data_IF_196990481710
#
_entry.id   IF_196990481710
#
_cell.length_a   1.000
_cell.length_b   1.000
_cell.length_c   1.000
_cell.angle_alpha   90.00
_cell.angle_beta   90.00
_cell.angle_gamma   90.00
#
_symmetry.space_group_name_H-M   'P 1'
#
loop_
_entity.id
_entity.type
_entity.pdbx_description
1 polymer ?
#
# COMPACT_ATOMS: atom_id res chain seq x y z
N UNK A 1 -15.95 24.26 -14.39
CA UNK A 1 -14.73 22.73 -15.25
C UNK A 1 -15.56 21.49 -15.89
N UNK A 2 -16.79 21.26 -15.79
CA UNK A 2 -17.41 20.40 -17.02
C UNK A 2 -18.02 20.57 -18.07
N UNK A 3 -18.61 22.36 -17.38
CA UNK A 3 -19.22 22.97 -18.69
C UNK A 3 -17.75 23.58 -19.79
N UNK A 4 -16.39 23.89 -18.99
CA UNK A 4 -15.29 24.20 -19.84
C UNK A 4 -14.93 23.43 -20.52
N UNK A 5 -14.86 21.70 -20.01
CA UNK A 5 -15.02 20.66 -20.78
C UNK A 5 -15.41 20.40 -21.92
N UNK A 6 -16.90 20.89 -21.85
CA UNK A 6 -17.64 20.83 -22.88
C UNK A 6 -17.62 21.73 -23.68
N UNK A 7 -17.76 22.54 -23.62
CA UNK A 7 -17.15 23.58 -24.62
C UNK A 7 -16.29 23.90 -25.24
N UNK A 8 -15.15 23.01 -24.90
CA UNK A 8 -14.08 22.72 -25.28
C UNK A 8 -14.00 21.49 -26.43
N UNK A 9 -14.98 20.40 -26.52
CA UNK A 9 -14.66 19.43 -26.91
C UNK A 9 -15.33 19.93 -28.43
N UNK A 10 -17.04 20.51 -28.19
CA UNK A 10 -17.34 21.15 -29.33
C UNK A 10 -16.69 22.21 -29.97
N UNK A 11 -15.58 22.71 -29.39
CA UNK A 11 -14.72 23.64 -30.02
C UNK A 11 -14.12 23.14 -31.02
N UNK A 12 -13.35 21.93 -30.49
CA UNK A 12 -12.43 21.05 -31.33
C UNK A 12 -13.04 19.98 -32.50
N UNK A 13 -14.19 20.01 -32.06
CA UNK A 13 -15.01 19.19 -33.38
C UNK A 13 -15.16 20.20 -34.69
N UNK A 14 -15.35 21.80 -34.37
CA UNK A 14 -15.04 22.95 -35.56
C UNK A 14 -13.95 22.91 -35.94
N UNK A 15 -12.80 23.16 -34.87
CA UNK A 15 -11.87 23.76 -35.30
C UNK A 15 -10.98 22.54 -36.40
N UNK A 16 -11.21 20.91 -36.15
CA UNK A 16 -10.82 19.68 -36.88
C UNK A 16 -11.53 19.63 -38.49
N UNK A 17 -12.83 20.32 -38.31
CA UNK A 17 -14.19 20.51 -39.62
C UNK A 17 -14.79 19.19 -39.00
N UNK A 18 -15.09 18.35 -38.40
CA UNK A 18 -16.04 17.39 -38.30
C UNK A 18 -17.52 17.87 -38.05
N UNK A 19 -17.49 19.18 -37.72
CA UNK A 19 -18.80 19.95 -37.99
C UNK A 19 -18.18 21.34 -38.93
N UNK A 20 -19.24 21.36 -39.59
CA UNK A 20 -19.43 22.59 -39.94
C UNK A 20 -20.02 24.15 -39.47
N UNK A 21 -20.57 24.00 -38.77
CA UNK A 21 -21.12 25.22 -37.71
C UNK A 21 -20.51 25.35 -36.47
N UNK A 22 -20.33 26.26 -35.82
CA UNK A 22 -19.88 26.46 -34.48
C UNK A 22 -20.62 26.04 -33.03
N UNK A 23 -20.44 24.96 -32.62
CA UNK A 23 -21.41 24.78 -31.68
C UNK A 23 -21.19 24.39 -30.33
N UNK A 24 -20.43 26.29 -30.00
CA UNK A 24 -19.72 26.82 -28.76
C UNK A 24 -21.14 27.90 -28.59
N UNK A 25 -21.06 27.75 -27.15
CA UNK A 25 -21.71 28.95 -26.63
C UNK A 25 -21.64 29.83 -25.95
N UNK A 26 -21.94 31.49 -27.08
CA UNK A 26 -21.24 32.10 -27.17
C UNK A 26 -21.24 33.18 -25.83
N UNK A 27 -22.46 32.98 -25.15
CA UNK A 27 -22.74 33.56 -23.74
C UNK A 27 -21.94 32.97 -22.24
N UNK A 28 -22.04 33.92 -21.21
CA UNK A 28 -21.83 33.03 -19.62
C UNK A 28 -22.43 31.49 -19.92
N UNK A 29 -21.32 30.45 -19.86
CA UNK A 29 -21.65 28.85 -20.17
C UNK A 29 -22.69 28.69 -18.90
N UNK A 30 -23.97 27.80 -18.77
CA UNK A 30 -24.43 27.59 -17.98
C UNK A 30 -23.61 26.35 -16.88
N UNK A 31 -23.72 26.38 -15.75
CA UNK A 31 -22.57 25.41 -15.16
C UNK A 31 -23.69 24.16 -15.06
N UNK A 32 -22.92 23.08 -15.84
CA UNK A 32 -23.50 21.74 -16.09
C UNK A 32 -23.36 21.13 -14.78
N UNK A 33 -24.58 20.08 -14.33
CA UNK A 33 -24.17 19.04 -13.81
C UNK A 33 -23.80 17.40 -14.24
N UNK A 34 -23.69 16.66 -13.33
CA UNK A 34 -23.38 15.44 -13.98
C UNK A 34 -25.03 14.90 -14.79
N UNK A 35 -25.08 14.09 -16.28
CA UNK A 35 -26.38 14.03 -16.70
C UNK A 35 -26.68 14.95 -17.31
N UNK A 36 -26.26 16.32 -17.25
CA UNK A 36 -26.49 17.23 -18.02
C UNK A 36 -26.11 17.69 -19.76
N UNK A 37 -24.79 16.57 -19.70
CA UNK A 37 -23.98 16.84 -20.73
C UNK A 37 -24.90 16.69 -22.25
N UNK A 38 -24.32 16.79 -23.02
CA UNK A 38 -24.93 16.78 -24.65
C UNK A 38 -24.73 14.94 -24.59
N UNK A 39 -23.81 14.34 -24.61
CA UNK A 39 -23.85 12.80 -24.72
C UNK A 39 -24.27 12.20 -23.33
N UNK A 40 -24.52 12.96 -22.83
CA UNK A 40 -25.21 12.07 -21.16
C UNK A 40 -26.78 12.06 -22.03
N UNK A 41 -27.21 13.24 -22.26
CA UNK A 41 -28.52 13.42 -22.70
C UNK A 41 -28.51 12.42 -23.25
N UNK A 42 -27.99 11.85 -24.79
CA UNK A 42 -28.42 10.82 -25.60
C UNK A 42 -27.73 9.80 -25.18
N UNK A 43 -27.02 9.93 -24.59
CA UNK A 43 -26.76 8.53 -23.52
C UNK A 43 -28.20 8.08 -22.79
N UNK A 44 -28.69 8.19 -22.26
CA UNK A 44 -30.05 8.33 -21.73
C UNK A 44 -30.99 8.42 -22.49
N UNK A 45 -31.63 8.73 -23.64
CA UNK A 45 -31.98 8.70 -24.28
C UNK A 45 -32.36 7.23 -25.16
N UNK A 46 -30.79 6.97 -25.42
CA UNK A 46 -30.64 5.46 -26.03
C UNK A 46 -30.92 3.91 -25.26
N UNK A 47 -30.54 4.79 -23.48
CA UNK A 47 -30.59 3.72 -22.53
C UNK A 47 -32.88 3.51 -21.92
N UNK A 48 -33.41 4.35 -22.50
CA UNK A 48 -34.66 4.24 -22.43
C UNK A 48 -35.29 3.29 -23.55
N UNK A 49 -34.30 3.69 -24.65
CA UNK A 49 -34.45 2.50 -25.95
C UNK A 49 -34.37 1.48 -25.74
N UNK A 50 -33.95 0.93 -24.91
CA UNK A 50 -32.71 -0.39 -24.50
C UNK A 50 -31.49 -0.66 -24.92
N UNK A 51 -30.43 0.45 -24.69
CA UNK A 51 -29.02 0.35 -24.75
C UNK A 51 -28.76 -0.49 -23.25
N UNK A 52 -27.91 -1.01 -23.08
CA UNK A 52 -27.02 -1.19 -21.60
C UNK A 52 -25.86 -0.44 -21.43
N UNK A 53 -26.11 0.50 -20.54
CA UNK A 53 -24.91 1.45 -19.68
C UNK A 53 -24.91 1.37 -18.18
N UNK A 54 -23.87 1.19 -17.86
CA UNK A 54 -23.27 1.58 -16.46
C UNK A 54 -23.00 2.59 -16.19
N UNK A 55 -22.54 3.33 -17.22
CA UNK A 55 -22.14 5.28 -17.03
C UNK A 55 -22.94 5.74 -15.66
N UNK A 56 -24.52 5.60 -15.45
CA UNK A 56 -24.74 6.65 -14.65
C UNK A 56 -24.85 5.80 -13.16
N UNK A 57 -24.83 4.60 -12.87
CA UNK A 57 -24.71 4.51 -12.06
C UNK A 57 -23.12 4.29 -11.39
N UNK A 58 -21.81 4.13 -12.46
CA UNK A 58 -20.59 3.84 -12.15
C UNK A 58 -20.53 5.21 -11.59
N UNK A 59 -20.95 6.52 -12.26
CA UNK A 59 -20.43 8.08 -11.61
C UNK A 59 -21.66 8.59 -11.13
N UNK A 60 -22.56 7.62 -10.43
CA UNK A 60 -23.81 8.58 -9.46
C UNK A 60 -24.11 10.56 -10.30
N UNK A 61 -24.36 9.91 -11.46
CA UNK A 61 -24.93 10.77 -12.61
C UNK A 61 -26.43 10.47 -12.48
N UNK A 62 -27.64 11.01 -12.64
CA UNK A 62 -28.23 10.30 -13.20
C UNK A 62 -29.07 11.41 -14.26
N UNK A 63 -29.94 9.76 -14.77
CA UNK A 63 -30.36 9.81 -16.27
C UNK A 63 -31.83 10.93 -16.44
N UNK A 64 -31.02 12.02 -17.29
CA UNK A 64 -31.60 12.97 -17.91
C UNK A 64 -32.25 12.75 -19.74
N UNK A 65 -33.30 12.44 -20.04
CA UNK A 65 -34.23 12.41 -21.54
C UNK A 65 -34.27 13.54 -21.88
N UNK A 66 -34.48 14.62 -21.55
CA UNK A 66 -35.38 16.05 -21.31
C UNK A 66 -34.16 17.30 -21.73
N UNK A 67 -34.10 17.99 -22.63
CA UNK A 67 -33.18 19.15 -21.76
C UNK A 67 -33.75 19.75 -20.87
N UNK A 68 -32.71 20.19 -19.65
CA UNK A 68 -33.38 20.87 -18.54
C UNK A 68 -34.07 22.12 -18.49
N UNK A 69 -35.07 22.46 -17.94
CA UNK A 69 -35.63 23.55 -18.59
C UNK A 69 -34.84 24.98 -17.31
N UNK A 70 -34.02 24.74 -16.33
CA UNK A 70 -33.39 25.64 -15.94
C UNK A 70 -32.28 26.40 -16.65
N UNK A 71 -32.18 25.62 -17.94
CA UNK A 71 -31.05 26.94 -18.51
C UNK A 71 -31.77 27.55 -19.34
N UNK A 72 -30.37 28.78 -19.87
CA UNK A 72 -31.16 29.83 -20.75
C UNK A 72 -31.88 29.10 -22.34
N UNK A 73 -32.42 30.10 -22.52
CA UNK A 73 -33.36 29.70 -24.03
C UNK A 73 -32.60 29.64 -24.88
N UNK A 74 -31.66 30.31 -25.26
CA UNK A 74 -30.17 30.06 -26.36
C UNK A 74 -29.60 28.92 -25.49
N UNK A 75 -29.57 28.59 -24.41
CA UNK A 75 -28.25 27.90 -24.59
C UNK A 75 -29.12 26.17 -24.62
N UNK A 76 -30.54 25.91 -24.35
CA UNK A 76 -31.11 25.02 -24.76
C UNK A 76 -31.29 24.51 -26.52
N UNK A 77 -31.76 25.60 -26.87
CA UNK A 77 -31.87 25.92 -28.28
C UNK A 77 -30.02 24.90 -28.94
N UNK A 78 -29.02 25.34 -28.39
CA UNK A 78 -27.71 25.06 -28.50
C UNK A 78 -27.44 23.59 -28.29
N UNK A 79 -27.84 22.97 -26.92
CA UNK A 79 -27.92 21.64 -26.57
C UNK A 79 -29.00 20.83 -27.63
N UNK A 80 -30.04 20.99 -28.35
CA UNK A 80 -30.66 20.59 -28.97
C UNK A 80 -30.18 20.06 -30.64
N UNK A 81 -29.08 21.28 -30.92
CA UNK A 81 -28.51 21.56 -31.69
C UNK A 81 -26.89 20.36 -31.97
N UNK A 82 -26.48 20.30 -30.86
CA UNK A 82 -25.27 19.30 -30.54
C UNK A 82 -26.48 18.06 -30.16
N UNK A 83 -27.53 17.75 -30.00
CA UNK A 83 -28.04 16.42 -29.89
C UNK A 83 -28.18 15.83 -31.04
N UNK A 84 -28.67 16.68 -31.81
CA UNK A 84 -28.98 16.31 -33.25
C UNK A 84 -27.75 16.33 -34.32
N UNK A 85 -26.58 16.79 -34.02
CA UNK A 85 -25.30 17.14 -34.52
C UNK A 85 -24.89 15.24 -34.04
N UNK A 86 -24.90 14.81 -32.99
CA UNK A 86 -24.08 13.42 -32.11
C UNK A 86 -25.28 12.47 -33.20
N UNK A 87 -27.05 12.99 -33.44
CA UNK A 87 -27.57 11.97 -34.20
C UNK A 87 -27.24 11.99 -35.64
N UNK A 88 -26.47 13.04 -36.00
CA UNK A 88 -27.12 12.91 -37.80
C UNK A 88 -25.36 12.78 -38.35
N UNK A 89 -24.61 13.01 -37.14
CA UNK A 89 -23.07 12.76 -37.81
C UNK A 89 -22.51 11.75 -36.92
N UNK A 90 -21.80 10.26 -37.47
CA UNK A 90 -21.29 9.04 -37.15
C UNK A 90 -19.93 9.45 -36.34
N UNK A 91 -18.97 10.80 -36.76
CA UNK A 91 -18.14 11.27 -35.97
C UNK A 91 -18.15 11.63 -35.08
N UNK A 92 -19.00 12.49 -35.39
CA UNK A 92 -19.43 13.02 -33.87
C UNK A 92 -20.31 12.08 -32.78
N UNK A 93 -21.17 10.90 -33.16
CA UNK A 93 -21.35 9.97 -32.43
C UNK A 93 -20.34 8.91 -31.65
N UNK A 94 -19.47 8.94 -32.66
CA UNK A 94 -18.53 8.15 -32.24
C UNK A 94 -17.57 8.85 -30.62
N UNK A 95 -17.11 10.17 -30.95
CA UNK A 95 -16.74 10.83 -30.11
C UNK A 95 -17.25 11.43 -29.04
N UNK A 96 -18.62 11.38 -28.86
CA UNK A 96 -19.76 12.06 -27.53
C UNK A 96 -20.21 10.18 -27.17
N UNK A 97 -19.55 8.90 -27.23
CA UNK A 97 -19.29 8.12 -26.42
C UNK A 97 -18.91 8.25 -24.86
N UNK A 98 -19.32 7.65 -24.18
CA UNK A 98 -18.99 7.10 -22.57
C UNK A 98 -17.17 7.13 -22.34
N UNK A 99 -16.84 6.20 -23.67
CA UNK A 99 -15.16 5.96 -23.75
C UNK A 99 -14.30 6.83 -24.48
N UNK A 100 -14.85 8.23 -24.47
CA UNK A 100 -14.14 9.03 -25.09
C UNK A 100 -14.69 10.79 -24.53
N UNK A 101 -15.79 10.68 -23.48
CA UNK A 101 -15.71 11.61 -22.61
C UNK A 101 -14.88 11.56 -21.32
N UNK A 102 -14.83 12.58 -20.53
CA UNK A 102 -13.76 12.35 -18.94
C UNK A 102 -15.16 12.07 -18.23
N UNK A 103 -14.89 11.65 -17.49
CA UNK A 103 -15.99 10.95 -16.29
C UNK A 103 -16.54 11.93 -14.98
N UNK A 104 -15.63 12.54 -14.62
CA UNK A 104 -15.70 13.96 -13.77
C UNK A 104 -15.44 12.67 -12.30
N UNK A 105 -15.15 11.22 -11.89
CA UNK A 105 -15.42 10.31 -10.97
C UNK A 105 -14.47 11.17 -10.17
N UNK A 106 -15.45 11.66 -9.44
CA UNK A 106 -14.61 11.98 -7.82
C UNK A 106 -15.05 10.60 -6.81
N UNK A 107 -13.91 10.14 -5.77
CA UNK A 107 -14.24 9.36 -4.48
C UNK A 107 -15.24 10.23 -3.63
N UNK A 108 -16.00 9.25 -3.57
CA UNK A 108 -17.38 9.34 -2.12
C UNK A 108 -16.45 9.99 -0.79
N UNK A 109 -17.35 11.25 -0.74
CA UNK A 109 -16.69 12.15 0.47
C UNK A 109 -16.53 11.07 1.49
N UNK A 110 -17.50 10.03 1.96
CA UNK A 110 -17.04 9.23 3.00
C UNK A 110 -15.79 8.39 3.21
N UNK A 111 -15.42 8.01 1.49
CA UNK A 111 -14.07 7.18 1.25
C UNK A 111 -13.16 8.21 1.62
N UNK A 112 -13.38 9.39 1.31
CA UNK A 112 -12.02 10.91 1.48
C UNK A 112 -11.94 11.01 3.03
N UNK A 113 -12.58 10.66 3.63
CA UNK A 113 -12.72 11.13 5.06
C UNK A 113 -12.13 9.97 5.92
N UNK A 114 -12.39 8.72 5.53
CA UNK A 114 -12.07 7.31 6.07
C UNK A 114 -10.48 7.01 5.82
N UNK A 115 -10.19 7.71 4.19
CA UNK A 115 -8.56 7.33 4.08
C UNK A 115 -7.65 8.75 4.54
N UNK A 116 -8.63 10.09 4.63
CA UNK A 116 -7.40 11.11 5.38
C UNK A 116 -7.44 10.87 6.97
N UNK A 117 -8.30 10.29 7.50
CA UNK A 117 -8.24 10.12 8.78
C UNK A 117 -7.35 8.95 9.21
N UNK A 118 -7.51 7.69 8.15
CA UNK A 118 -6.69 6.64 8.32
C UNK A 118 -4.84 7.44 8.17
N UNK A 119 -4.70 8.18 7.18
CA UNK A 119 -3.45 8.59 6.66
C UNK A 119 -2.58 9.13 7.87
N UNK A 120 -3.82 10.66 8.43
CA UNK A 120 -3.28 11.57 9.40
C UNK A 120 -3.28 10.28 10.64
N UNK A 121 -3.49 9.26 10.98
CA UNK A 121 -3.49 8.36 12.22
C UNK A 121 -1.95 7.97 12.09
N UNK A 122 -1.95 7.21 10.98
CA UNK A 122 -0.70 6.44 10.67
C UNK A 122 0.72 7.22 10.31
N UNK A 123 0.44 8.37 9.98
CA UNK A 123 1.86 9.56 9.87
C UNK A 123 1.92 9.18 11.47
N UNK A 124 1.08 10.02 12.43
CA UNK A 124 1.65 10.04 14.05
C UNK A 124 2.20 8.72 14.78
N UNK A 125 1.95 7.40 14.21
CA UNK A 125 2.03 6.06 14.42
C UNK A 125 3.68 6.58 13.98
N UNK A 126 3.89 7.15 12.73
CA UNK A 126 5.06 6.82 12.20
C UNK A 126 6.33 7.96 12.85
N UNK A 127 5.58 8.83 13.82
CA UNK A 127 6.71 9.09 14.36
C UNK A 127 7.81 9.17 14.94
N UNK A 128 9.14 9.43 14.47
CA UNK A 128 10.40 8.83 14.86
C UNK A 128 10.80 9.08 16.42
N UNK A 129 10.05 9.45 17.46
CA UNK A 129 9.94 9.60 18.81
C UNK A 129 9.55 8.42 19.16
N UNK A 130 8.80 7.48 18.43
CA UNK A 130 7.77 6.46 19.19
C UNK A 130 9.18 5.21 19.29
N UNK A 131 9.89 4.80 18.03
CA UNK A 131 10.48 4.07 17.86
C UNK A 131 11.97 4.16 18.48
N UNK A 132 11.87 5.00 18.88
CA UNK A 132 13.69 5.02 19.32
C UNK A 132 13.63 5.56 20.82
N UNK A 133 14.35 4.86 21.64
CA UNK A 133 14.24 5.14 23.30
C UNK A 133 15.05 6.29 23.78
N UNK A 134 15.10 6.71 25.19
CA UNK A 134 15.72 7.88 25.47
C UNK A 134 17.58 8.15 25.09
N UNK A 135 17.95 6.65 25.05
CA UNK A 135 19.45 7.16 24.39
C UNK A 135 19.45 7.00 23.07
N UNK A 136 18.36 6.93 22.33
CA UNK A 136 18.65 6.79 20.35
C UNK A 136 18.74 5.94 20.02
N UNK A 137 18.72 4.75 20.44
CA UNK A 137 18.90 3.18 19.89
C UNK A 137 17.38 3.31 19.74
N UNK A 138 17.28 2.67 18.35
CA UNK A 138 16.13 1.76 17.52
C UNK A 138 15.55 1.19 18.34
N UNK A 139 13.92 1.17 18.61
CA UNK A 139 13.43 0.06 19.96
C UNK A 139 12.22 -0.16 18.94
N UNK A 140 11.70 -1.63 18.85
CA UNK A 140 10.85 -2.39 18.46
C UNK A 140 9.69 -2.21 20.02
N UNK A 141 8.22 -1.63 19.03
CA UNK A 141 6.89 -1.67 20.45
C UNK A 141 5.92 -2.49 19.97
N UNK A 142 5.15 -2.83 21.24
CA UNK A 142 3.90 -3.51 21.03
C UNK A 142 3.02 -2.53 20.92
N UNK A 143 1.92 -3.28 20.28
CA UNK A 143 0.73 -2.32 19.82
C UNK A 143 -0.02 -1.53 21.02
N UNK A 144 0.09 -2.32 22.19
CA UNK A 144 -0.67 -2.14 23.75
C UNK A 144 0.47 -0.90 24.18
N UNK A 145 2.15 -0.72 23.63
CA UNK A 145 2.95 0.06 24.07
C UNK A 145 2.56 1.17 23.62
N UNK A 146 2.42 1.31 22.13
CA UNK A 146 2.43 2.37 21.20
C UNK A 146 0.90 3.06 21.63
N UNK A 147 -0.23 2.36 22.29
CA UNK A 147 -1.15 3.06 22.58
C UNK A 147 -1.05 3.51 24.13
N UNK A 148 -0.53 3.23 25.31
CA UNK A 148 -0.08 3.78 26.28
C UNK A 148 0.33 5.18 26.24
N UNK A 149 1.32 5.58 24.90
CA UNK A 149 1.55 6.32 24.48
C UNK A 149 0.53 7.47 23.91
N UNK A 150 0.35 6.63 22.74
CA UNK A 150 -0.92 7.57 21.83
C UNK A 150 -2.16 7.97 22.52
N UNK A 151 -2.67 7.40 23.58
CA UNK A 151 -3.80 7.61 24.68
C UNK A 151 -3.59 9.20 24.98
N UNK A 152 -2.61 9.04 25.73
CA UNK A 152 -1.84 11.08 25.87
C UNK A 152 -2.05 12.03 25.13
N UNK A 153 -2.33 11.84 24.11
CA UNK A 153 -2.80 12.48 22.73
C UNK A 153 -4.46 12.69 22.65
N UNK A 154 -4.86 13.88 23.19
CA UNK A 154 -6.18 13.69 23.30
C UNK A 154 -7.03 13.63 21.58
N UNK A 155 -6.34 14.64 20.61
CA UNK A 155 -6.92 14.92 19.55
C UNK A 155 -6.64 13.37 18.47
N UNK A 156 -5.29 12.96 18.78
CA UNK A 156 -5.04 11.39 18.09
C UNK A 156 -6.18 10.67 19.08
N UNK A 157 -6.98 10.38 19.92
CA UNK A 157 -7.86 9.73 20.68
C UNK A 157 -8.83 10.41 19.75
N UNK A 158 -9.42 11.50 19.40
CA UNK A 158 -10.56 11.90 18.77
C UNK A 158 -10.65 11.34 17.31
N UNK A 159 -9.13 11.25 16.77
CA UNK A 159 -9.60 11.14 15.24
C UNK A 159 -9.90 9.19 15.66
N UNK A 160 -9.08 8.82 16.15
CA UNK A 160 -9.11 7.49 16.21
C UNK A 160 -10.56 6.78 15.98
N UNK A 161 -11.00 7.20 17.56
CA UNK A 161 -12.56 7.02 17.95
C UNK A 161 -13.58 7.38 16.78
N UNK A 162 -12.99 8.33 15.67
CA UNK A 162 -14.12 8.81 14.31
C UNK A 162 -13.57 8.06 13.68
N UNK A 163 -12.75 7.56 13.16
CA UNK A 163 -12.00 6.76 12.27
C UNK A 163 -12.82 5.47 12.54
N UNK A 164 -12.88 4.97 13.79
CA UNK A 164 -13.22 3.36 13.93
C UNK A 164 -14.77 3.51 13.84
N UNK A 165 -15.28 4.57 13.86
CA UNK A 165 -16.82 4.53 14.20
C UNK A 165 -17.11 4.26 15.72
N UNK A 166 -16.39 4.60 16.23
CA UNK A 166 -17.21 3.69 17.99
C UNK A 166 -16.64 4.73 19.20
N UNK A 167 -17.09 5.69 19.57
CA UNK A 167 -16.86 6.76 20.71
C UNK A 167 -16.27 6.25 22.04
N UNK A 168 -16.80 4.91 22.21
CA UNK A 168 -16.34 3.95 23.08
C UNK A 168 -15.23 3.18 22.89
N UNK A 169 -14.66 2.80 21.69
CA UNK A 169 -13.41 2.00 21.31
C UNK A 169 -11.88 2.31 22.24
N UNK A 170 -11.34 1.11 23.10
CA UNK A 170 -9.58 1.45 23.66
C UNK A 170 -9.17 1.63 22.06
N UNK A 171 -8.26 2.95 22.59
CA UNK A 171 -7.25 3.27 21.90
C UNK A 171 -6.21 1.25 21.22
N UNK A 172 -5.95 0.46 22.11
CA UNK A 172 -5.20 -0.44 21.80
C UNK A 172 -5.85 -1.19 20.64
N UNK A 173 -7.46 -1.70 20.98
CA UNK A 173 -8.23 -2.36 19.97
C UNK A 173 -8.70 -1.83 18.74
N UNK A 174 -8.45 -0.13 18.28
CA UNK A 174 -8.77 0.39 17.39
C UNK A 174 -7.11 0.56 16.22
N UNK A 175 -6.35 0.83 17.28
CA UNK A 175 -4.77 0.62 16.92
C UNK A 175 -4.72 -0.22 16.20
N UNK A 176 -4.52 -1.45 17.02
CA UNK A 176 -4.41 -3.07 16.40
C UNK A 176 -4.87 -3.23 15.11
N UNK A 177 -6.19 -2.33 14.68
CA UNK A 177 -7.33 -2.69 13.87
C UNK A 177 -6.43 -1.57 12.46
N UNK A 178 -6.00 -0.75 12.87
CA UNK A 178 -5.56 -0.13 11.84
C UNK A 178 -4.41 -0.27 11.41
N UNK A 179 -3.45 -0.85 12.08
CA UNK A 179 -1.88 -1.69 12.30
C UNK A 179 -1.60 -3.27 11.53
N UNK A 180 -2.94 -3.74 11.29
CA UNK A 180 -2.78 -4.85 10.65
C UNK A 180 -2.65 -5.03 9.54
N UNK A 181 -2.98 -4.07 8.44
CA UNK A 181 -2.66 -4.27 7.19
C UNK A 181 -1.44 -3.51 6.43
N UNK A 182 -0.89 -2.79 7.59
CA UNK A 182 0.63 -1.70 7.09
C UNK A 182 1.88 -1.98 7.78
N UNK A 183 1.81 -3.42 8.02
CA UNK A 183 2.78 -4.36 8.43
C UNK A 183 3.03 -4.94 7.80
N UNK A 184 4.47 -5.39 7.31
CA UNK A 184 4.83 -6.91 7.14
C UNK A 184 6.09 -7.58 7.82
N UNK A 185 6.16 -8.78 7.31
CA UNK A 185 6.33 -9.00 8.67
C UNK A 185 8.03 -9.20 7.91
N UNK A 186 9.32 -9.28 9.11
CA UNK A 186 10.86 -8.90 8.80
C UNK A 186 11.15 -9.96 8.56
N UNK A 187 10.91 -11.52 8.59
CA UNK A 187 11.58 -12.71 8.09
C UNK A 187 10.68 -12.76 6.59
N UNK A 188 11.64 -13.07 5.60
CA UNK A 188 11.11 -14.31 4.20
C UNK A 188 10.45 -15.06 4.61
N UNK A 189 10.56 -15.85 5.37
CA UNK A 189 9.46 -17.21 5.54
C UNK A 189 7.79 -16.64 6.70
N UNK A 190 7.79 -15.81 7.25
CA UNK A 190 6.43 -15.20 7.07
C UNK A 190 5.66 -14.78 5.98
N UNK A 191 6.43 -14.00 5.57
CA UNK A 191 6.12 -13.06 3.98
C UNK A 191 5.58 -13.83 2.75
N UNK A 192 6.17 -15.09 2.32
CA UNK A 192 6.09 -15.76 1.04
C UNK A 192 5.50 -17.34 1.38
N UNK A 193 5.05 -17.81 0.64
CA UNK A 193 4.56 -19.44 0.58
C UNK A 193 5.64 -19.88 -0.66
N UNK A 194 6.16 -21.32 -0.21
CA UNK A 194 6.85 -21.90 -0.89
C UNK A 194 7.39 -21.30 -2.28
N UNK A 195 6.76 -20.81 -3.37
CA UNK A 195 6.62 -20.33 -4.58
C UNK A 195 7.41 -18.92 -4.90
N UNK A 196 7.27 -18.43 -3.51
CA UNK A 196 7.41 -16.70 -3.48
C UNK A 196 9.16 -16.91 -2.56
N UNK A 197 9.28 -17.67 -1.89
CA UNK A 197 10.70 -18.06 -1.75
C UNK A 197 11.52 -18.43 -2.38
N UNK A 198 11.21 -19.62 -3.79
CA UNK A 198 11.75 -19.49 -4.41
C UNK A 198 12.15 -18.55 -5.64
N UNK A 199 10.98 -17.97 -5.20
CA UNK A 199 11.97 -16.31 -6.06
C UNK A 199 12.15 -15.22 -5.06
N UNK A 200 12.40 -15.43 -3.86
CA UNK A 200 13.07 -14.67 -3.02
C UNK A 200 14.77 -15.09 -3.36
N UNK A 201 14.81 -16.00 -3.41
CA UNK A 201 16.12 -17.20 -3.31
C UNK A 201 17.12 -16.42 -4.70
N UNK A 202 16.32 -16.48 -5.97
CA UNK A 202 16.39 -15.96 -7.11
C UNK A 202 16.64 -14.53 -7.54
N UNK A 203 15.86 -13.71 -6.28
CA UNK A 203 16.19 -12.17 -6.33
C UNK A 203 17.53 -11.51 -5.38
N UNK A 204 17.71 -13.05 -4.15
CA UNK A 204 19.20 -12.27 -3.31
C UNK A 204 20.45 -12.95 -3.95
N UNK A 205 19.94 -14.11 -4.88
CA UNK A 205 21.19 -14.69 -5.77
C UNK A 205 21.58 -13.47 -7.22
N UNK A 206 20.42 -12.92 -7.86
CA UNK A 206 20.90 -11.52 -8.29
C UNK A 206 21.58 -10.64 -8.12
N UNK A 207 21.27 -10.03 -6.84
CA UNK A 207 21.86 -8.80 -6.13
C UNK A 207 23.32 -9.49 -5.50
N UNK A 208 23.49 -10.62 -5.25
CA UNK A 208 24.83 -10.96 -4.61
C UNK A 208 25.78 -11.18 -6.34
N UNK A 209 25.03 -11.10 -7.29
CA UNK A 209 25.63 -10.84 -8.44
C UNK A 209 25.85 -9.57 -8.60
N UNK A 210 24.86 -8.54 -8.89
CA UNK A 210 25.24 -7.46 -8.56
C UNK A 210 26.03 -6.76 -7.76
N UNK A 211 26.12 -7.04 -6.43
CA UNK A 211 26.99 -6.45 -5.77
C UNK A 211 28.61 -6.82 -6.08
N UNK A 212 28.97 -8.27 -6.83
CA UNK A 212 30.45 -8.44 -6.89
C UNK A 212 30.40 -7.88 -8.22
N UNK A 213 29.80 -7.40 -9.06
CA UNK A 213 30.03 -6.58 -10.38
C UNK A 213 30.29 -5.29 -9.91
N UNK A 214 29.98 -4.54 -8.96
CA UNK A 214 29.82 -2.88 -8.28
C UNK A 214 31.34 -2.82 -7.49
N UNK A 215 31.66 -4.59 -7.26
CA UNK A 215 32.93 -4.58 -6.59
C UNK A 215 34.20 -4.77 -7.80
N UNK A 216 33.75 -4.83 -8.53
CA UNK A 216 34.62 -4.58 -9.96
C UNK A 216 34.40 -6.06 -10.80
N UNK A 217 34.36 -7.26 -9.91
CA UNK A 217 34.43 -8.63 -10.95
C UNK A 217 33.90 -8.39 -12.38
N UNK A 218 34.50 -8.92 -13.24
CA UNK A 218 33.83 -9.28 -14.76
C UNK A 218 32.89 -10.19 -14.31
N UNK A 219 31.79 -9.76 -14.60
CA UNK A 219 30.65 -11.08 -14.38
C UNK A 219 30.11 -11.27 -16.02
N UNK A 220 29.25 -12.97 -16.53
CA UNK A 220 28.95 -12.60 -17.97
C UNK A 220 27.80 -11.74 -17.74
N UNK A 221 27.76 -10.87 -18.51
CA UNK A 221 26.99 -10.09 -18.78
C UNK A 221 25.47 -10.71 -20.05
N UNK A 222 24.18 -10.62 -20.08
CA UNK A 222 23.07 -9.64 -18.98
C UNK A 222 23.50 -10.63 -17.82
N UNK A 223 23.89 -9.97 -16.30
CA UNK A 223 23.06 -11.05 -14.87
C UNK A 223 20.86 -11.15 -15.57
N UNK A 224 20.82 -12.28 -15.35
CA UNK A 224 19.46 -12.79 -15.10
C UNK A 224 18.86 -11.73 -14.71
N UNK A 225 17.23 -11.57 -15.24
CA UNK A 225 16.39 -10.68 -14.79
C UNK A 225 15.85 -11.57 -13.67
N UNK A 226 15.39 -11.34 -12.14
CA UNK A 226 14.64 -12.32 -11.23
C UNK A 226 13.10 -12.29 -11.62
N UNK A 227 12.75 -12.93 -11.23
CA UNK A 227 11.18 -13.38 -11.60
C UNK A 227 10.07 -12.21 -11.09
N UNK A 228 8.98 -11.56 -11.64
CA UNK A 228 8.19 -11.02 -10.53
C UNK A 228 7.42 -11.85 -10.03
N UNK A 229 6.67 -11.21 -9.22
CA UNK A 229 6.07 -11.84 -7.93
C UNK A 229 4.91 -11.60 -8.42
N UNK A 230 3.74 -12.80 -8.02
CA UNK A 230 1.86 -12.46 -7.84
C UNK A 230 1.06 -12.89 -7.02
N UNK A 231 0.24 -12.40 -6.22
CA UNK A 231 0.01 -12.44 -5.23
C UNK A 231 -0.17 -13.92 -4.64
N UNK A 232 -0.25 -14.91 -5.33
CA UNK A 232 -0.51 -16.26 -5.00
C UNK A 232 1.05 -16.91 -4.26
N UNK A 233 2.23 -15.67 -4.30
CA UNK A 233 3.60 -15.95 -3.64
C UNK A 233 3.76 -15.67 -2.50
N UNK A 234 2.42 -14.54 -1.97
CA UNK A 234 2.47 -14.12 -0.74
C UNK A 234 1.23 -14.85 0.39
N UNK A 235 1.72 -14.90 1.72
CA UNK A 235 1.18 -15.42 2.67
C UNK A 235 -0.03 -15.09 2.98
N UNK A 236 -0.37 -13.83 2.96
CA UNK A 236 -1.35 -12.55 2.83
C UNK A 236 -1.58 -11.62 1.58
N UNK A 237 -2.74 -11.40 1.34
CA UNK A 237 -2.76 -10.59 0.24
C UNK A 237 -2.64 -8.80 0.54
N UNK A 238 -2.59 -8.33 1.78
CA UNK A 238 -2.01 -7.24 2.35
C UNK A 238 -0.64 -7.09 2.28
N UNK A 239 0.20 -8.08 2.18
CA UNK A 239 1.39 -7.90 1.87
C UNK A 239 1.82 -7.67 0.63
N UNK A 240 1.02 -8.33 -0.33
CA UNK A 240 1.11 -8.33 -2.46
C UNK A 240 0.87 -6.97 -2.14
N UNK A 241 -0.49 -6.45 -1.55
CA UNK A 241 -0.86 -5.16 -1.98
C UNK A 241 0.19 -4.44 -1.96
N UNK A 242 0.97 -4.41 -0.67
CA UNK A 242 1.76 -3.03 -0.20
C UNK A 242 2.98 -3.32 -0.89
N UNK A 243 3.72 -4.44 -1.44
CA UNK A 243 4.88 -4.70 -2.12
C UNK A 243 4.87 -5.13 -3.52
N UNK A 244 3.91 -5.19 -3.77
CA UNK A 244 3.90 -5.15 -5.92
C UNK A 244 4.44 -6.49 -6.18
N UNK A 245 4.79 -6.21 -7.97
CA UNK A 245 5.32 -7.34 -8.40
C UNK A 245 6.63 -7.24 -8.39
N UNK A 246 7.72 -6.29 -7.62
CA UNK A 246 9.05 -6.22 -8.06
C UNK A 246 9.20 -6.89 -6.31
N UNK A 247 8.55 -6.88 -5.35
CA UNK A 247 8.40 -6.77 -3.91
C UNK A 247 9.01 -5.52 -3.40
N UNK A 248 8.83 -3.93 -3.38
CA UNK A 248 9.41 -3.37 -3.03
C UNK A 248 8.84 -2.73 -1.73
N UNK A 249 9.75 -2.90 -0.84
CA UNK A 249 9.45 -2.42 0.48
C UNK A 249 8.43 -1.16 0.59
N UNK A 250 7.19 -1.41 0.82
CA UNK A 250 6.14 0.05 0.86
C UNK A 250 5.61 0.33 1.88
N UNK A 251 6.05 -0.63 3.06
CA UNK A 251 5.47 -0.69 4.32
C UNK A 251 5.09 -0.07 5.22
N UNK A 252 4.86 0.79 6.30
CA UNK A 252 5.27 1.51 7.33
C UNK A 252 5.37 0.77 8.49
N UNK A 253 5.18 -0.26 8.42
CA UNK A 253 6.18 -1.09 10.06
C UNK A 253 6.31 -2.29 9.90
N UNK A 254 7.33 -2.96 9.85
CA UNK A 254 7.83 -3.78 10.38
C UNK A 254 6.93 -4.79 11.61
N UNK A 255 6.08 -5.97 10.78
CA UNK A 255 5.77 -6.82 11.85
C UNK A 255 6.72 -7.73 12.32
N UNK A 256 7.25 -8.17 13.78
CA UNK A 256 7.38 -9.10 14.10
C UNK A 256 6.82 -10.23 15.59
N UNK A 257 6.21 -11.43 14.34
CA UNK A 257 5.18 -12.34 14.48
C UNK A 257 5.51 -12.95 15.66
N UNK A 258 4.69 -12.97 17.16
CA UNK A 258 5.29 -13.76 17.96
C UNK A 258 6.71 -13.77 18.88
N UNK A 259 7.36 -12.43 18.30
CA UNK A 259 8.40 -12.19 19.10
C UNK A 259 7.99 -11.30 20.62
N UNK A 260 6.85 -10.28 20.64
CA UNK A 260 6.58 -9.92 21.88
C UNK A 260 6.51 -10.61 23.31
N UNK A 261 6.65 -10.02 24.29
CA UNK A 261 6.66 -10.42 25.50
C UNK A 261 5.74 -11.50 25.75
N UNK A 262 6.12 -12.53 27.00
CA UNK A 262 4.45 -13.50 27.40
C UNK A 262 3.53 -12.78 27.68
N UNK A 263 3.72 -11.20 28.31
CA UNK A 263 2.68 -10.83 29.74
C UNK A 263 1.58 -9.75 27.82
N UNK A 264 2.05 -9.67 27.13
CA UNK A 264 1.71 -8.41 26.31
C UNK A 264 1.61 -9.42 24.59
N UNK A 265 -0.23 -9.53 24.61
CA UNK A 265 -0.44 -10.79 22.84
C UNK A 265 -0.66 -9.76 22.21
N UNK A 266 -0.48 -8.81 22.09
CA UNK A 266 -0.16 -7.44 21.28
C UNK A 266 0.89 -7.70 20.08
N UNK A 267 0.63 -7.29 18.98
CA UNK A 267 1.71 -7.77 17.71
C UNK A 267 2.80 -6.38 18.20
N UNK A 268 4.22 -6.94 17.93
CA UNK A 268 5.33 -6.29 18.00
C UNK A 268 5.85 -5.34 16.82
N UNK A 269 5.49 -4.59 16.65
CA UNK A 269 6.13 -3.68 15.70
C UNK A 269 7.50 -2.92 15.96
N UNK A 270 8.01 -2.30 14.48
CA UNK A 270 9.30 -2.01 13.93
C UNK A 270 8.73 -0.81 13.19
N UNK A 271 9.52 0.45 12.90
CA UNK A 271 9.33 1.20 11.86
C UNK A 271 10.20 0.82 10.53
N UNK A 272 9.13 1.20 9.39
CA UNK A 272 10.03 0.92 8.23
C UNK A 272 10.87 2.07 7.71
N UNK A 273 11.05 3.32 8.59
CA UNK A 273 11.76 4.38 8.26
C UNK A 273 13.00 4.23 8.75
N UNK A 274 13.73 2.97 9.44
CA UNK A 274 14.70 2.94 9.65
C UNK A 274 15.46 2.05 8.91
N UNK A 275 16.75 2.39 8.75
CA UNK A 275 18.21 2.17 7.67
C UNK A 275 18.49 1.00 8.21
N UNK A 276 19.26 -0.13 7.65
CA UNK A 276 19.26 -1.24 7.54
C UNK A 276 20.35 -1.21 9.03
N UNK A 277 21.13 -0.70 8.96
CA UNK A 277 21.76 -0.71 10.17
C UNK A 277 20.71 -0.58 11.52
N UNK A 278 19.96 0.35 11.60
CA UNK A 278 19.12 0.78 12.80
C UNK A 278 18.02 -0.38 12.88
N UNK A 279 17.71 -0.78 11.92
CA UNK A 279 16.76 -2.57 12.05
C UNK A 279 17.42 -3.63 12.62
N UNK A 280 18.85 -3.80 12.37
CA UNK A 280 19.92 -4.69 12.70
C UNK A 280 19.73 -4.88 14.38
N UNK A 281 20.16 -3.22 14.88
CA UNK A 281 20.45 -3.56 15.85
C UNK A 281 18.79 -3.42 17.16
N UNK A 282 18.00 -2.89 16.30
CA UNK A 282 17.16 -3.33 16.80
C UNK A 282 16.78 -4.56 17.53
N UNK A 283 16.75 -5.12 16.14
CA UNK A 283 16.69 -6.73 15.96
C UNK A 283 17.50 -7.76 17.07
N UNK A 284 19.06 -7.15 16.73
CA UNK A 284 19.82 -7.94 17.73
C UNK A 284 19.38 -7.44 19.19
N UNK A 285 18.99 -6.09 19.53
CA UNK A 285 18.28 -5.82 20.85
C UNK A 285 17.80 -6.53 21.78
N UNK A 286 16.86 -6.85 20.43
CA UNK A 286 15.15 -7.64 20.88
C UNK A 286 16.09 -9.30 21.09
N UNK A 287 16.84 -9.73 20.42
CA UNK A 287 17.30 -11.11 20.60
C UNK A 287 17.89 -11.32 21.99
N UNK A 288 19.00 -10.20 22.11
CA UNK A 288 19.51 -10.36 23.22
C UNK A 288 18.21 -10.05 24.27
N UNK A 289 17.49 -9.47 24.66
CA UNK A 289 16.11 -9.04 25.52
C UNK A 289 15.33 -10.46 26.07
N UNK A 290 15.49 -10.99 24.42
CA UNK A 290 14.22 -12.81 24.40
C UNK A 290 15.49 -13.35 25.26
N UNK A 291 16.72 -13.43 25.12
CA UNK A 291 17.43 -14.64 25.45
C UNK A 291 17.49 -14.30 27.15
N UNK A 292 17.80 -13.15 27.61
CA UNK A 292 17.46 -13.05 29.05
C UNK A 292 16.21 -12.92 29.99
N UNK A 293 15.05 -12.69 28.91
CA UNK A 293 13.94 -13.44 29.44
C UNK A 293 13.68 -15.03 29.20
N UNK A 294 15.06 -15.74 29.20
CA UNK A 294 14.71 -17.38 29.10
C UNK A 294 14.19 -18.31 28.09
N UNK A 295 14.62 -17.14 26.98
CA UNK A 295 13.75 -17.86 25.76
C UNK A 295 14.02 -18.98 24.68
N UNK A 296 13.98 -20.15 24.47
CA UNK A 296 14.54 -21.50 24.44
C UNK A 296 15.07 -20.78 22.62
N UNK A 297 16.03 -21.87 22.57
CA UNK A 297 16.54 -21.68 21.03
C UNK A 297 15.47 -21.79 20.07
N UNK A 298 14.96 -22.59 19.89
CA UNK A 298 13.63 -22.76 19.13
C UNK A 298 13.02 -21.49 18.67
N UNK A 299 12.09 -20.43 19.61
CA UNK A 299 11.99 -19.04 19.74
C UNK A 299 12.91 -18.14 19.17
N UNK A 300 13.96 -18.07 19.58
CA UNK A 300 15.15 -17.51 18.32
C UNK A 300 15.84 -17.42 17.26
N UNK A 301 15.55 -18.65 17.03
CA UNK A 301 15.73 -19.23 15.37
C UNK A 301 15.21 -18.17 14.57
N UNK A 302 13.32 -17.76 14.52
CA UNK A 302 13.75 -16.89 13.36
C UNK A 302 13.68 -15.63 13.66
N UNK A 303 14.35 -15.05 14.64
CA UNK A 303 15.17 -13.63 15.04
C UNK A 303 16.15 -13.84 14.59
N UNK A 304 16.63 -14.75 14.38
CA UNK A 304 18.44 -15.15 14.50
C UNK A 304 18.39 -14.75 12.68
N UNK A 305 17.23 -15.78 12.22
CA UNK A 305 17.27 -15.68 10.90
C UNK A 305 16.73 -14.16 10.06
N UNK A 306 15.96 -13.50 10.41
CA UNK A 306 15.92 -12.37 9.97
C UNK A 306 17.20 -11.03 10.19
N UNK A 307 17.85 -11.34 11.32
CA UNK A 307 19.42 -10.75 11.62
C UNK A 307 19.96 -11.20 10.34
N UNK A 308 20.12 -12.87 10.09
CA UNK A 308 20.91 -13.24 8.68
C UNK A 308 20.19 -12.38 7.60
N UNK A 309 19.10 -12.16 7.26
CA UNK A 309 18.82 -11.89 6.28
C UNK A 309 19.13 -10.24 5.71
N UNK A 310 19.22 -9.50 6.97
CA UNK A 310 19.98 -8.28 7.16
C UNK A 310 21.09 -8.08 7.12
N UNK A 311 21.96 -8.97 7.49
CA UNK A 311 23.41 -8.68 7.26
C UNK A 311 23.92 -8.65 5.90
N UNK A 312 23.62 -8.69 5.26
CA UNK A 312 24.46 -8.35 3.49
C UNK A 312 23.98 -7.14 3.33
N UNK A 313 23.03 -6.59 3.77
CA UNK A 313 22.74 -5.04 3.27
C UNK A 313 23.29 -4.16 4.48
N UNK A 314 23.33 -4.85 5.76
CA UNK A 314 24.22 -3.83 6.61
C UNK A 314 25.59 -3.88 5.84
N UNK A 315 26.02 -5.06 5.71
CA UNK A 315 27.39 -4.80 5.46
C UNK A 315 27.51 -4.22 3.88
N UNK A 316 26.75 -3.97 2.82
CA UNK A 316 27.29 -3.35 1.64
C UNK A 316 26.82 -1.86 2.39
N UNK A 317 26.08 -1.18 3.10
CA UNK A 317 25.52 0.10 3.84
C UNK A 317 26.19 1.02 4.65
N UNK A 318 26.97 -0.18 5.76
CA UNK A 318 27.02 0.06 6.84
C UNK A 318 28.34 -0.50 7.43
N UNK A 319 29.22 -0.64 6.38
CA UNK A 319 30.47 -1.11 6.39
C UNK A 319 31.80 0.05 6.93
N UNK A 320 31.29 1.23 7.22
CA UNK A 320 32.12 2.27 8.00
C UNK A 320 32.81 1.74 9.25
N UNK A 321 34.03 1.89 9.41
CA UNK A 321 34.61 1.99 11.28
C UNK A 321 33.86 3.16 11.52
N UNK A 322 33.50 3.11 12.05
CA UNK A 322 33.36 3.99 13.48
C UNK A 322 34.82 4.58 14.13
N UNK A 323 35.07 5.86 13.93
CA UNK A 323 36.29 6.41 15.15
C UNK A 323 35.58 5.96 16.49
N UNK A 324 34.72 6.36 16.89
CA UNK A 324 34.65 6.10 18.81
C UNK A 324 34.69 4.53 18.93
N UNK A 325 34.02 3.81 18.49
CA UNK A 325 34.47 2.46 18.56
C UNK A 325 35.23 1.15 17.94
N UNK A 326 36.13 1.85 17.39
CA UNK A 326 36.54 1.17 16.00
C UNK A 326 36.60 -0.25 14.99
N UNK A 327 35.17 -0.39 15.41
CA UNK A 327 34.67 -1.50 14.27
C UNK A 327 33.71 -0.84 13.58
N UNK A 328 32.91 -0.91 12.28
CA UNK A 328 31.72 -1.16 11.58
C UNK A 328 30.30 -1.60 12.47
N UNK A 329 29.36 -1.14 12.30
CA UNK A 329 28.24 -1.77 12.50
C UNK A 329 27.51 -3.31 12.12
N UNK A 330 28.73 -3.26 10.43
CA UNK A 330 28.19 -4.24 9.84
C UNK A 330 29.14 -5.59 10.70
N UNK A 331 30.40 -5.14 10.94
CA UNK A 331 31.37 -5.96 11.86
C UNK A 331 30.63 -6.14 13.34
N UNK A 332 29.90 -5.25 13.49
CA UNK A 332 29.35 -5.68 15.23
C UNK A 332 28.56 -6.71 14.66
N UNK A 333 26.99 -6.94 14.14
CA UNK A 333 26.00 -7.45 13.77
C UNK A 333 26.74 -9.12 13.20
N UNK A 334 27.68 -9.07 12.38
CA UNK A 334 28.65 -10.21 12.25
C UNK A 334 28.93 -10.87 13.02
N UNK A 335 29.83 -10.58 14.22
CA UNK A 335 30.38 -10.80 15.31
C UNK A 335 29.30 -11.14 16.25
N UNK A 336 27.77 -10.69 16.29
CA UNK A 336 26.68 -11.09 17.48
C UNK A 336 26.23 -12.42 16.51
N UNK A 337 25.83 -12.13 15.21
CA UNK A 337 25.42 -13.34 14.51
C UNK A 337 26.34 -15.03 15.00
N UNK A 338 27.54 -14.76 14.69
CA UNK A 338 28.27 -15.53 14.80
C UNK A 338 28.45 -16.03 15.94
N UNK A 339 28.22 -15.16 17.33
CA UNK A 339 28.35 -15.98 18.82
C UNK A 339 27.19 -16.40 19.09
N UNK A 340 25.78 -15.45 18.75
CA UNK A 340 24.53 -16.70 18.72
C UNK A 340 24.59 -17.81 18.58
N UNK A 341 25.12 -18.25 17.24
CA UNK A 341 25.26 -19.82 16.28
C UNK A 341 26.25 -20.43 16.90
N UNK A 342 27.30 -20.33 17.84
CA UNK A 342 27.61 -21.08 18.39
C UNK A 342 27.29 -21.06 19.30
N UNK A 343 26.99 -20.56 20.42
CA UNK A 343 25.96 -20.42 21.98
C UNK A 343 24.61 -21.26 21.51
N UNK A 344 23.85 -21.36 20.32
CA UNK A 344 22.88 -21.84 20.58
C UNK A 344 23.22 -23.30 19.53
N UNK A 345 24.69 -23.54 19.05
CA UNK A 345 24.48 -25.10 18.10
C UNK A 345 23.83 -24.75 17.21
N UNK A 346 23.70 -23.95 16.00
CA UNK A 346 23.00 -23.36 15.07
C UNK A 346 23.82 -23.33 13.66
N UNK A 347 23.69 -23.97 12.88
CA UNK A 347 24.22 -23.71 11.25
C UNK A 347 22.80 -22.28 10.35
N UNK A 348 23.84 -21.83 9.51
CA UNK A 348 22.83 -21.14 8.47
C UNK A 348 21.87 -21.52 7.61
N UNK A 349 22.50 -23.45 7.69
CA UNK A 349 21.30 -24.06 7.07
C UNK A 349 20.00 -23.53 8.24
N UNK A 350 20.22 -23.85 9.69
CA UNK A 350 19.05 -23.71 10.36
C UNK A 350 18.52 -22.78 10.44
N UNK A 351 18.87 -21.76 9.79
CA UNK A 351 18.19 -20.42 9.78
C UNK A 351 17.61 -20.12 8.81
N UNK A 352 18.33 -20.26 7.52
CA UNK A 352 17.39 -20.47 6.24
C UNK A 352 16.53 -21.37 5.55
N UNK A 353 16.79 -22.68 6.41
CA UNK A 353 15.39 -23.54 6.01
C UNK A 353 14.63 -23.17 7.38
N UNK A 354 14.49 -22.46 7.99
CA UNK A 354 13.85 -22.45 9.18
C UNK A 354 12.05 -21.75 8.61
N UNK A 355 10.55 -22.70 9.00
CA UNK A 355 9.54 -21.63 8.62
C UNK A 355 8.48 -21.95 9.90
N UNK A 356 7.67 -21.37 9.77
CA UNK A 356 6.94 -20.79 10.37
C UNK A 356 6.20 -22.48 10.72
N UNK A 357 5.56 -22.71 11.78
CA UNK A 357 4.78 -24.07 12.56
C UNK A 357 3.65 -23.30 11.21
N UNK A 358 2.66 -24.90 10.91
CA UNK A 358 1.80 -24.58 9.89
C UNK A 358 0.27 -24.11 10.84
N UNK A 359 -0.45 -23.26 10.35
CA UNK A 359 -1.41 -23.20 11.45
C UNK A 359 -2.39 -24.38 11.44
N UNK A 360 -2.67 -25.20 12.66
CA UNK A 360 -3.58 -26.25 13.34
C UNK A 360 -4.94 -26.15 11.84
N UNK A 361 -5.02 -26.85 10.81
CA UNK A 361 -5.92 -26.81 10.03
C UNK A 361 -7.28 -27.34 11.16
N UNK A 362 -8.10 -26.00 11.14
CA UNK A 362 -9.42 -26.32 11.46
C UNK A 362 -10.24 -27.17 11.21
N UNK A 363 -10.39 -28.45 12.01
CA UNK A 363 -10.95 -29.55 11.74
C UNK A 363 -12.50 -29.31 11.02
N UNK A 364 -12.98 -29.43 9.82
CA UNK A 364 -13.97 -29.57 9.10
C UNK A 364 -14.89 -30.37 9.86
N UNK A 365 -15.70 -29.76 11.02
CA UNK A 365 -16.88 -30.72 11.53
C UNK A 365 -17.75 -31.10 10.69
N UNK A 366 -17.48 -32.18 10.21
CA UNK A 366 -18.62 -33.23 9.56
C UNK A 366 -20.00 -33.06 10.42
N UNK A 367 -20.96 -32.56 9.50
CA UNK A 367 -22.57 -32.43 10.03
C UNK A 367 -22.48 -33.78 9.27
N UNK A 368 -22.87 -34.51 10.28
CA UNK A 368 -23.54 -36.10 9.94
C UNK A 368 -25.01 -35.26 9.73
N UNK A 369 -25.54 -35.92 8.47
CA UNK A 369 -27.22 -35.53 8.38
C UNK A 369 -27.98 -36.85 8.52
#
# INVERSE_FOLDING_TARGET
>A
MISSQEELDWAYYFIYGLINEDLTYDGEVPRLALGERAFEIALARRMKDGEETAWFERHGSTPITEIPDHFPADYRDLLQRRLDAIESNPHIRLLERPEYKRRWAFEPWDKQVESALRGWLLDRVENRSLWFDREGRPTPQSVAQLADVLDRDPDFRSVLQLWAGDPNVTTGAALAKLLADEAVPFLAAYRYKPSGLDKWAAWEETWALQRREDAGEKLPSPIPMPPKYKLADFAKPSYWSIRGELDVPRERFISYPGAGRDTDGTELLGWAGWDHAEQALALASLISMRTEDGWTTERLVPLLAGLHELAPWVRQWHNEIDPEYGESVADTIDAELTARLSEHHLTVTDLTSWRPAEPARRGRRKTHS
#
